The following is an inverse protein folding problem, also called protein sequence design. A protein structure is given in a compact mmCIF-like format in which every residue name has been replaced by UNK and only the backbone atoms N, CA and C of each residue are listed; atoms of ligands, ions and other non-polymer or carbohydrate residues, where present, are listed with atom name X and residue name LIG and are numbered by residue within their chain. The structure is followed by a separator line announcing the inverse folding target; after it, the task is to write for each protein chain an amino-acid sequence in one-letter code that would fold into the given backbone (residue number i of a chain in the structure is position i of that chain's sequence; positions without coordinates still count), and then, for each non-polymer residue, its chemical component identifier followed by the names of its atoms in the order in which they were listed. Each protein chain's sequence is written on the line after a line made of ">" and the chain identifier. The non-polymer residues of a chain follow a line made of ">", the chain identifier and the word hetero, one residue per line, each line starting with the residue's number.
data_IF_228729588496
#
_entry.id   IF_228729588496
#
_cell.length_a   1.000
_cell.length_b   1.000
_cell.length_c   1.000
_cell.angle_alpha   90.00
_cell.angle_beta   90.00
_cell.angle_gamma   90.00
#
_symmetry.space_group_name_H-M   'P 1'
#
loop_
_entity.id
_entity.type
_entity.pdbx_description
1 polymer ?
#
# COMPACT_ATOMS: atom_id res chain seq x y z
N UNK A 1 0.19 -78.08 -18.87
CA UNK A 1 1.09 -77.31 -17.69
C UNK A 1 1.89 -76.62 -17.94
N UNK A 2 2.19 -75.21 -17.96
CA UNK A 2 1.80 -74.60 -16.84
C UNK A 2 1.55 -72.75 -17.55
N UNK A 3 1.09 -71.90 -16.53
CA UNK A 3 -0.10 -71.04 -17.72
C UNK A 3 0.98 -69.81 -17.35
N UNK A 4 1.83 -69.03 -17.82
CA UNK A 4 2.22 -67.54 -17.84
C UNK A 4 1.49 -66.71 -17.63
N UNK A 5 1.40 -66.11 -16.56
CA UNK A 5 0.61 -65.01 -15.91
C UNK A 5 0.64 -63.25 -17.08
N UNK A 6 -0.35 -62.59 -16.85
CA UNK A 6 -0.03 -61.44 -17.50
C UNK A 6 -0.07 -60.75 -16.02
N UNK A 7 0.99 -59.71 -16.00
CA UNK A 7 1.19 -58.63 -15.21
C UNK A 7 0.62 -57.27 -15.80
N UNK A 8 -0.15 -57.08 -15.19
CA UNK A 8 -1.29 -55.92 -15.00
C UNK A 8 0.01 -54.91 -14.12
N UNK A 9 0.21 -53.84 -14.84
CA UNK A 9 0.97 -52.67 -14.55
C UNK A 9 0.00 -51.83 -14.17
N UNK A 10 0.29 -51.63 -12.79
CA UNK A 10 -0.82 -50.47 -12.30
C UNK A 10 0.00 -49.12 -12.22
N UNK A 11 -1.04 -48.37 -12.97
CA UNK A 11 -0.34 -46.72 -13.26
C UNK A 11 -0.52 -46.23 -11.88
N UNK A 12 0.58 -45.59 -11.84
CA UNK A 12 0.98 -44.91 -10.29
C UNK A 12 0.14 -43.42 -10.51
N UNK A 13 -0.79 -43.18 -10.62
CA UNK A 13 -1.69 -41.67 -10.77
C UNK A 13 -0.36 -40.70 -9.59
N UNK A 14 0.22 -40.25 -10.44
CA UNK A 14 1.11 -39.16 -9.75
C UNK A 14 0.05 -37.79 -8.77
N UNK A 15 0.02 -37.91 -7.51
CA UNK A 15 -1.19 -37.32 -6.88
C UNK A 15 -0.22 -35.56 -7.18
N UNK A 16 -0.42 -35.36 -8.24
CA UNK A 16 -0.14 -33.33 -8.33
C UNK A 16 -0.52 -33.08 -6.15
N UNK A 17 0.69 -32.58 -6.21
CA UNK A 17 0.83 -32.28 -4.88
C UNK A 17 -0.03 -30.60 -4.69
N UNK A 18 -1.07 -30.45 -4.28
CA UNK A 18 -1.98 -29.00 -4.67
C UNK A 18 -1.49 -28.20 -3.93
N UNK A 19 -0.54 -27.54 -4.63
CA UNK A 19 0.69 -26.26 -3.74
C UNK A 19 -0.40 -25.32 -3.59
N UNK A 20 -0.86 -25.40 -2.65
CA UNK A 20 -1.68 -24.39 -1.89
C UNK A 20 -0.72 -22.97 -2.06
N UNK A 21 -1.21 -21.66 -2.95
CA UNK A 21 -0.49 -20.59 -3.16
C UNK A 21 -1.02 -19.98 -1.69
N UNK A 22 0.33 -19.39 -1.18
CA UNK A 22 0.03 -18.79 -0.34
C UNK A 22 -0.58 -17.56 -0.37
N UNK A 23 -1.54 -16.90 0.71
CA UNK A 23 -2.10 -15.66 0.47
C UNK A 23 -1.36 -14.15 0.31
N UNK A 24 0.14 -13.96 0.18
CA UNK A 24 0.81 -13.33 -0.21
C UNK A 24 1.01 -13.42 -2.12
N UNK A 25 1.14 -15.17 -2.63
CA UNK A 25 0.90 -15.13 -3.66
C UNK A 25 -0.15 -14.88 -4.24
N UNK A 26 -1.69 -15.24 -4.35
CA UNK A 26 -2.16 -15.21 -4.67
C UNK A 26 -2.62 -13.46 -4.58
N UNK A 27 -2.29 -12.52 -3.56
CA UNK A 27 -2.23 -11.19 -3.91
C UNK A 27 -0.91 -10.73 -4.91
N UNK A 28 -0.22 -11.14 -4.91
CA UNK A 28 0.96 -10.72 -6.13
C UNK A 28 0.10 -11.29 -7.50
N UNK A 29 -0.41 -12.38 -7.70
CA UNK A 29 -1.36 -12.89 -9.11
C UNK A 29 -2.37 -11.82 -9.35
N UNK A 30 -3.02 -11.46 -8.22
CA UNK A 30 -4.32 -10.87 -8.40
C UNK A 30 -4.14 -9.18 -8.26
N UNK A 31 -3.16 -8.61 -7.83
CA UNK A 31 -2.55 -7.59 -7.95
C UNK A 31 -2.06 -7.08 -9.26
N UNK A 32 -3.50 -6.03 -10.18
CA UNK A 32 -4.17 -5.68 -11.50
C UNK A 32 -3.58 -6.40 -12.34
N UNK A 33 -3.97 -7.59 -12.62
CA UNK A 33 -4.08 -8.45 -13.72
C UNK A 33 -5.18 -7.47 -15.13
N UNK A 34 -4.54 -6.20 -15.49
CA UNK A 34 -5.02 -5.04 -16.64
C UNK A 34 -6.33 -5.50 -16.62
N UNK A 35 -7.32 -4.52 -16.10
CA UNK A 35 -8.30 -4.57 -16.22
C UNK A 35 -8.65 -4.70 -17.60
N UNK A 36 -9.74 -4.83 -18.00
CA UNK A 36 -10.59 -4.78 -18.82
C UNK A 36 -12.02 -3.65 -19.22
N UNK A 37 -12.03 -3.26 -18.10
CA UNK A 37 -12.82 -2.26 -17.68
C UNK A 37 -12.33 -0.81 -18.69
N UNK A 38 -11.21 -0.87 -19.77
CA UNK A 38 -11.11 0.22 -20.65
C UNK A 38 -12.47 0.23 -21.44
N UNK A 39 -13.47 -0.25 -21.18
CA UNK A 39 -14.99 0.14 -21.50
C UNK A 39 -15.49 1.55 -20.83
N UNK A 40 -15.54 2.73 -22.16
CA UNK A 40 -15.56 3.92 -22.14
C UNK A 40 -17.06 3.80 -20.98
N UNK A 41 -16.84 4.53 -19.74
CA UNK A 41 -18.09 4.79 -18.89
C UNK A 41 -17.88 5.91 -19.15
N UNK A 42 -18.77 6.58 -20.28
CA UNK A 42 -19.20 8.19 -20.71
C UNK A 42 -20.40 8.17 -19.41
N UNK A 43 -20.77 8.05 -18.60
CA UNK A 43 -21.45 8.37 -17.37
C UNK A 43 -20.78 9.35 -16.77
N UNK A 44 -21.01 10.53 -16.74
CA UNK A 44 -20.79 12.08 -16.17
C UNK A 44 -20.93 11.49 -14.70
N UNK A 45 -19.58 11.12 -14.28
CA UNK A 45 -18.89 11.55 -12.81
C UNK A 45 -18.61 12.98 -13.53
N UNK A 46 -18.86 14.21 -12.90
CA UNK A 46 -18.10 15.50 -12.13
C UNK A 46 -16.72 15.49 -12.65
N UNK A 47 -15.99 15.33 -13.59
CA UNK A 47 -14.69 15.48 -13.94
C UNK A 47 -13.71 15.97 -12.81
N UNK A 48 -13.05 15.18 -12.23
CA UNK A 48 -12.36 15.68 -10.98
C UNK A 48 -11.35 16.22 -11.83
N UNK A 49 -11.12 17.59 -11.88
CA UNK A 49 -9.71 18.41 -12.90
C UNK A 49 -9.09 18.83 -11.29
N UNK A 50 -7.76 18.04 -11.61
CA UNK A 50 -6.88 18.86 -10.88
C UNK A 50 -6.27 19.85 -11.13
N UNK A 51 -6.25 21.39 -10.39
CA UNK A 51 -5.71 22.64 -11.13
C UNK A 51 -4.64 22.81 -11.33
N UNK A 52 -3.38 22.11 -11.12
CA UNK A 52 -1.87 22.10 -11.63
C UNK A 52 -1.81 21.53 -11.97
N UNK A 53 -0.53 21.33 -13.14
CA UNK A 53 0.71 20.25 -14.13
C UNK A 53 1.18 19.32 -13.17
N UNK A 54 0.46 17.60 -12.88
CA UNK A 54 1.44 16.82 -12.80
C UNK A 54 2.41 15.89 -13.74
N UNK A 55 3.44 15.63 -13.80
CA UNK A 55 4.14 15.40 -14.92
C UNK A 55 5.52 14.53 -14.52
N UNK A 56 5.85 13.58 -14.82
CA UNK A 56 7.17 12.69 -15.02
C UNK A 56 7.68 12.50 -15.67
N UNK A 57 9.17 12.38 -15.67
CA UNK A 57 10.34 11.45 -16.74
C UNK A 57 9.96 10.17 -16.45
N UNK A 58 9.31 9.63 -17.90
CA UNK A 58 9.39 8.09 -17.70
C UNK A 58 10.85 7.67 -18.73
N UNK A 59 11.30 6.58 -17.76
CA UNK A 59 12.96 5.88 -18.22
C UNK A 59 12.54 4.57 -18.92
N UNK A 60 11.50 4.26 -19.09
CA UNK A 60 11.54 3.54 -19.52
C UNK A 60 11.82 1.96 -19.04
N UNK A 61 12.37 1.56 -17.10
CA UNK A 61 13.17 0.78 -16.85
C UNK A 61 12.54 -0.19 -16.45
N UNK A 62 11.02 0.21 -16.49
CA UNK A 62 10.29 -0.82 -16.04
C UNK A 62 9.38 -1.40 -16.57
N UNK A 63 8.35 -2.67 -16.81
CA UNK A 63 7.32 -2.96 -17.20
C UNK A 63 6.00 -2.82 -17.45
N UNK A 64 5.82 -1.96 -18.72
CA UNK A 64 4.78 -1.38 -19.57
C UNK A 64 3.51 -1.59 -18.32
N UNK A 65 2.73 -2.70 -18.48
CA UNK A 65 2.09 -3.20 -17.65
C UNK A 65 1.71 -3.11 -16.38
N UNK A 66 2.95 -3.02 -15.93
CA UNK A 66 3.28 -2.90 -14.05
C UNK A 66 3.39 -1.74 -13.45
N UNK A 67 3.92 -0.84 -14.35
CA UNK A 67 4.13 0.79 -14.10
C UNK A 67 2.84 1.27 -14.05
N UNK A 68 3.30 2.16 -12.45
CA UNK A 68 2.17 2.65 -12.09
C UNK A 68 2.32 4.14 -12.52
N UNK A 69 3.44 4.77 -13.28
CA UNK A 69 3.27 5.84 -14.46
C UNK A 69 3.00 5.97 -15.50
N UNK A 70 3.18 4.77 -16.37
CA UNK A 70 2.48 4.86 -17.40
C UNK A 70 1.10 4.58 -17.53
N UNK A 71 0.63 4.05 -16.50
CA UNK A 71 -1.28 3.72 -16.06
C UNK A 71 -1.70 5.15 -16.15
N UNK A 72 -1.07 5.88 -15.24
CA UNK A 72 -1.69 8.02 -15.20
C UNK A 72 -1.79 8.33 -16.48
N UNK A 73 -0.23 7.76 -17.21
CA UNK A 73 -0.22 8.57 -18.51
C UNK A 73 -1.30 7.78 -19.36
N UNK A 74 -1.76 7.00 -19.38
CA UNK A 74 -2.78 6.80 -20.06
C UNK A 74 -3.99 7.04 -19.77
N UNK A 75 -4.30 7.36 -18.32
CA UNK A 75 -5.64 8.09 -18.05
C UNK A 75 -5.35 9.44 -18.18
N UNK A 76 -3.96 10.18 -18.57
CA UNK A 76 -4.25 11.51 -18.94
C UNK A 76 -4.19 11.91 -17.68
N UNK A 77 -3.84 11.09 -16.91
CA UNK A 77 -3.58 12.07 -15.65
C UNK A 77 -2.04 12.83 -15.17
N UNK A 78 -1.05 12.75 -15.88
CA UNK A 78 0.03 13.13 -15.52
C UNK A 78 0.82 13.10 -17.49
N UNK A 79 1.61 14.29 -17.02
CA UNK A 79 2.55 14.59 -18.68
C UNK A 79 4.15 14.03 -18.70
N UNK A 80 3.90 13.07 -19.77
CA UNK A 80 5.54 12.92 -19.74
C UNK A 80 6.63 13.40 -20.19
N UNK A 81 7.19 13.95 -19.44
CA UNK A 81 8.57 14.61 -20.02
C UNK A 81 9.56 13.78 -20.56
N UNK A 82 9.90 14.81 -22.00
CA UNK A 82 11.47 14.17 -21.99
C UNK A 82 12.64 14.65 -21.26
N UNK A 83 13.99 13.84 -20.98
CA UNK A 83 14.94 13.58 -20.63
C UNK A 83 15.43 15.08 -20.91
N UNK A 84 15.81 16.40 -19.97
CA UNK A 84 16.40 17.41 -20.49
C UNK A 84 15.03 18.83 -20.16
N UNK A 85 14.04 18.17 -20.28
CA UNK A 85 13.31 18.94 -19.83
C UNK A 85 12.96 19.59 -18.58
N UNK A 86 12.86 20.79 -18.30
CA UNK A 86 12.88 21.19 -17.05
C UNK A 86 11.40 21.50 -16.81
N UNK A 87 11.13 20.93 -15.58
CA UNK A 87 9.69 21.16 -14.29
C UNK A 87 9.98 22.10 -13.88
N UNK A 88 9.38 23.19 -13.31
CA UNK A 88 8.89 24.40 -13.01
C UNK A 88 8.89 24.15 -11.56
N UNK A 89 8.04 23.04 -11.34
CA UNK A 89 7.71 22.42 -10.19
C UNK A 89 8.25 21.87 -9.31
N UNK A 90 7.59 21.06 -8.35
CA UNK A 90 8.42 20.53 -7.45
C UNK A 90 8.57 19.25 -7.57
N UNK A 91 9.65 18.48 -7.44
CA UNK A 91 9.60 16.99 -7.73
C UNK A 91 10.34 16.26 -6.66
N UNK A 92 9.98 15.02 -6.57
CA UNK A 92 10.26 13.97 -6.05
C UNK A 92 11.39 13.64 -6.28
N UNK A 93 12.41 13.12 -5.92
CA UNK A 93 13.99 12.37 -6.48
C UNK A 93 14.70 12.26 -5.34
N UNK A 94 15.57 11.05 -6.00
CA UNK A 94 16.74 10.86 -4.46
C UNK A 94 17.67 11.55 -4.61
N UNK A 95 18.06 12.95 -5.34
CA UNK A 95 18.76 13.82 -5.06
C UNK A 95 17.93 15.41 -4.44
N UNK A 96 17.25 14.93 -4.05
CA UNK A 96 16.59 16.01 -3.09
C UNK A 96 17.38 15.79 -2.04
N UNK A 97 17.49 17.58 -1.44
CA UNK A 97 18.33 17.36 0.18
C UNK A 97 17.06 17.61 1.19
N UNK A 98 16.07 18.31 1.24
CA UNK A 98 14.80 18.59 1.73
C UNK A 98 13.71 17.51 1.85
N UNK A 99 12.90 17.31 2.67
CA UNK A 99 11.77 16.55 2.59
C UNK A 99 10.66 17.26 2.10
N UNK A 100 9.77 16.94 1.52
CA UNK A 100 8.10 17.32 1.17
C UNK A 100 7.65 18.36 2.57
N UNK A 101 7.70 18.85 2.70
CA UNK A 101 6.24 19.55 3.76
C UNK A 101 5.20 20.49 3.35
N UNK A 102 4.47 21.32 3.96
CA UNK A 102 3.18 21.72 3.84
C UNK A 102 3.72 23.23 3.45
N UNK A 103 5.22 23.63 3.90
CA UNK A 103 5.70 24.71 3.14
C UNK A 103 5.60 24.73 1.40
N UNK A 104 5.57 23.58 1.06
CA UNK A 104 5.88 23.36 -0.63
C UNK A 104 3.97 23.46 -1.16
N UNK A 105 3.19 23.65 -0.41
CA UNK A 105 2.03 23.97 -1.11
C UNK A 105 2.04 25.08 -1.98
N UNK A 106 2.38 26.17 -1.81
CA UNK A 106 2.16 27.02 -3.08
C UNK A 106 2.98 27.22 -3.76
N UNK A 107 4.01 26.07 -3.69
CA UNK A 107 4.65 25.45 -5.12
C UNK A 107 3.81 24.64 -5.99
N UNK A 108 3.48 23.76 -5.48
CA UNK A 108 2.51 22.34 -5.83
C UNK A 108 1.17 23.19 -6.71
N UNK A 109 0.67 24.13 -5.78
CA UNK A 109 -0.44 24.91 -6.06
C UNK A 109 0.03 25.72 -7.38
N UNK A 110 0.92 26.43 -7.41
CA UNK A 110 1.41 27.38 -8.83
C UNK A 110 1.94 26.81 -10.03
N UNK A 111 2.85 25.36 -9.70
CA UNK A 111 3.44 24.81 -10.54
C UNK A 111 4.05 23.44 -10.81
N UNK A 112 2.95 23.20 -9.81
CA UNK A 112 2.43 21.39 -10.35
C UNK A 112 3.59 20.43 -9.20
N UNK A 113 3.49 19.15 -9.36
CA UNK A 113 4.63 18.09 -9.19
C UNK A 113 4.71 17.32 -10.01
N UNK A 114 5.86 16.67 -9.78
CA UNK A 114 6.30 15.42 -10.49
C UNK A 114 7.51 14.67 -10.08
N UNK A 115 7.59 13.13 -10.67
CA UNK A 115 8.14 12.37 -10.34
C UNK A 115 9.32 11.33 -11.27
N UNK A 116 10.20 11.22 -11.17
CA UNK A 116 10.99 10.37 -12.13
C UNK A 116 10.74 8.66 -11.96
N UNK A 117 9.84 8.20 -13.35
CA UNK A 117 9.82 6.51 -13.03
C UNK A 117 10.85 5.70 -13.27
N UNK A 118 11.13 5.17 -12.74
CA UNK A 118 12.57 4.53 -12.76
C UNK A 118 12.50 2.86 -12.20
N UNK A 119 13.21 2.18 -12.51
CA UNK A 119 13.32 1.34 -11.62
C UNK A 119 14.06 1.06 -10.43
N UNK A 120 13.41 0.96 -9.16
CA UNK A 120 14.50 0.56 -8.02
C UNK A 120 15.80 0.24 -8.21
N UNK A 121 15.60 -1.10 -9.06
CA UNK A 121 17.06 -1.70 -9.57
C UNK A 121 18.00 -0.68 -10.17
N UNK A 122 17.67 0.18 -10.88
CA UNK A 122 18.67 1.59 -11.62
C UNK A 122 18.26 2.63 -11.54
N UNK A 123 18.44 3.03 -10.03
CA UNK A 123 18.35 4.27 -9.40
C UNK A 123 20.10 4.55 -9.98
N UNK A 124 21.51 3.95 -9.74
CA UNK A 124 22.58 4.46 -9.87
C UNK A 124 22.82 4.85 -11.53
N UNK A 125 22.47 3.81 -12.36
CA UNK A 125 22.14 4.75 -13.81
C UNK A 125 21.08 5.41 -14.14
N UNK A 126 20.57 6.33 -13.59
CA UNK A 126 19.59 7.10 -13.43
C UNK A 126 19.97 8.95 -13.84
N UNK A 127 20.01 9.14 -15.16
CA UNK A 127 20.97 10.30 -15.00
C UNK A 127 19.75 11.44 -14.45
N UNK A 128 19.90 11.60 -13.15
CA UNK A 128 19.40 12.64 -12.34
C UNK A 128 19.85 14.12 -12.77
N UNK A 129 21.26 14.48 -12.95
CA UNK A 129 20.84 15.65 -13.62
C UNK A 129 20.82 16.38 -14.87
N UNK A 130 20.18 15.30 -15.72
CA UNK A 130 19.29 15.54 -16.59
C UNK A 130 17.80 16.20 -16.49
N UNK A 131 17.48 15.43 -15.29
CA UNK A 131 16.11 16.37 -14.96
C UNK A 131 15.83 17.41 -14.07
N UNK A 132 15.99 18.70 -14.44
CA UNK A 132 16.12 20.03 -13.68
C UNK A 132 14.66 20.38 -13.23
N UNK A 133 14.92 20.74 -11.66
CA UNK A 133 13.87 21.70 -11.07
C UNK A 133 14.83 22.46 -10.29
N UNK A 134 14.40 23.85 -9.90
CA UNK A 134 14.52 24.59 -8.54
C UNK A 134 14.37 23.89 -7.37
N UNK A 135 13.10 22.78 -7.44
CA UNK A 135 12.63 22.57 -6.06
C UNK A 135 12.23 21.10 -6.13
N UNK A 136 13.78 20.31 -5.70
CA UNK A 136 14.22 18.91 -6.02
C UNK A 136 13.41 18.41 -4.41
N UNK A 137 12.62 17.48 -3.64
CA UNK A 137 12.43 16.92 -2.71
C UNK A 137 12.85 15.59 -2.66
N UNK A 138 12.93 14.96 -1.32
CA UNK A 138 12.89 13.43 -0.77
C UNK A 138 11.35 13.24 -0.30
N UNK A 139 11.11 12.47 -0.23
CA UNK A 139 9.58 11.72 0.80
C UNK A 139 9.96 11.47 1.85
N UNK A 140 9.30 11.71 2.87
CA UNK A 140 9.85 11.28 4.48
C UNK A 140 9.48 9.65 4.18
N UNK A 141 9.76 9.24 5.48
CA UNK A 141 9.12 7.31 5.64
C UNK A 141 7.83 7.19 5.51
N UNK A 142 7.42 6.25 4.45
CA UNK A 142 6.60 5.76 4.08
C UNK A 142 6.58 4.48 3.72
N UNK A 143 5.45 3.70 3.97
CA UNK A 143 5.31 2.22 3.40
C UNK A 143 4.78 1.83 1.97
N UNK A 144 5.29 1.10 1.32
CA UNK A 144 4.52 0.95 -0.14
C UNK A 144 3.28 -0.25 0.50
N UNK A 145 1.96 0.37 -0.29
CA UNK A 145 1.07 -0.61 -0.48
C UNK A 145 0.65 -0.93 -1.49
N UNK A 146 1.63 -0.66 -2.98
CA UNK A 146 1.17 -1.55 -4.16
C UNK A 146 1.92 -2.98 -4.04
N UNK A 147 0.94 -3.82 -4.63
CA UNK A 147 1.23 -5.41 -4.49
C UNK A 147 2.70 -5.46 -4.92
N UNK A 148 3.76 -4.61 -5.59
CA UNK A 148 5.11 -4.90 -5.73
C UNK A 148 5.88 -4.81 -4.49
N UNK A 149 6.30 -3.82 -4.10
CA UNK A 149 6.80 -3.59 -2.55
C UNK A 149 5.67 -3.67 -1.50
N UNK A 150 4.84 -4.55 -1.45
CA UNK A 150 4.25 -4.46 -0.17
C UNK A 150 4.85 -4.34 0.77
N UNK A 151 4.45 -3.68 2.06
CA UNK A 151 5.33 -3.63 3.56
C UNK A 151 6.63 -3.17 3.22
N UNK A 152 7.05 -2.40 2.07
CA UNK A 152 8.88 -2.13 1.92
C UNK A 152 8.61 -0.74 2.41
N UNK A 153 9.73 -0.13 2.99
CA UNK A 153 9.81 0.84 3.53
C UNK A 153 10.15 1.85 2.34
N UNK A 154 9.92 3.14 2.32
CA UNK A 154 10.52 4.14 1.03
C UNK A 154 10.26 3.53 -0.60
N UNK A 155 9.88 2.26 -0.67
CA UNK A 155 9.78 1.67 -2.08
C UNK A 155 8.58 2.00 -2.60
N UNK A 156 8.40 3.26 -2.92
CA UNK A 156 6.53 3.94 -3.65
C UNK A 156 6.38 3.64 -4.77
N UNK A 157 5.53 3.54 -5.39
CA UNK A 157 5.25 3.47 -6.38
C UNK A 157 5.23 5.08 -7.11
N UNK A 158 5.16 5.60 -8.48
CA UNK A 158 4.84 6.83 -8.64
C UNK A 158 3.59 7.49 -8.33
N UNK A 159 2.42 6.65 -8.20
CA UNK A 159 1.19 6.87 -7.65
C UNK A 159 1.31 7.43 -6.46
N UNK A 160 2.03 6.75 -5.81
CA UNK A 160 2.07 6.45 -4.01
C UNK A 160 2.95 8.15 -3.98
N UNK A 161 4.26 8.38 -4.42
CA UNK A 161 4.94 9.22 -4.47
C UNK A 161 4.20 10.98 -4.64
N UNK A 162 3.40 10.63 -5.79
CA UNK A 162 2.51 12.18 -6.25
C UNK A 162 1.12 11.99 -5.01
N UNK A 163 0.76 11.26 -4.80
CA UNK A 163 -0.59 11.02 -3.74
C UNK A 163 0.31 11.35 -2.36
N UNK A 164 1.26 11.06 -1.50
CA UNK A 164 1.76 11.34 -0.33
C UNK A 164 2.51 12.91 -0.66
N UNK A 165 2.83 13.28 -1.81
CA UNK A 165 3.30 14.92 -1.92
C UNK A 165 2.12 15.71 -1.99
N UNK A 166 0.66 15.23 -2.55
CA UNK A 166 -0.26 15.57 -2.70
C UNK A 166 -0.81 16.22 -1.19
N UNK A 167 -0.76 14.99 -0.42
CA UNK A 167 -1.40 14.84 1.00
C UNK A 167 -0.57 15.77 1.95
N UNK A 168 0.91 15.79 1.70
CA UNK A 168 1.47 16.77 3.05
C UNK A 168 1.38 17.72 2.51
N UNK A 169 1.17 18.17 1.16
CA UNK A 169 0.82 19.72 0.60
C UNK A 169 -0.01 20.31 1.11
N UNK A 170 -1.08 19.43 1.55
CA UNK A 170 -2.48 20.10 1.54
C UNK A 170 -3.72 19.63 0.34
N UNK A 171 -3.43 18.60 -0.47
CA UNK A 171 -4.12 18.10 -1.27
C UNK A 171 -4.78 17.09 -1.64
N UNK A 172 -5.89 16.43 -0.74
CA UNK A 172 -5.87 15.35 0.11
C UNK A 172 -6.66 14.54 -1.25
N UNK A 173 -7.85 15.36 -1.88
CA UNK A 173 -8.73 15.15 -2.71
C UNK A 173 -8.46 14.74 -3.86
N UNK A 174 -6.92 15.85 -4.37
CA UNK A 174 -6.34 15.26 -5.61
C UNK A 174 -5.38 14.17 -5.16
N UNK A 175 -5.36 13.48 -4.04
CA UNK A 175 -4.15 12.46 -3.74
C UNK A 175 -5.17 11.47 -4.09
N UNK A 176 -6.71 11.41 -3.33
CA UNK A 176 -7.50 10.39 -3.36
C UNK A 176 -8.12 10.19 -4.91
N UNK A 177 -8.17 11.08 -5.58
CA UNK A 177 -8.49 10.92 -7.33
C UNK A 177 -7.50 9.88 -7.68
N UNK A 178 -5.95 10.53 -7.67
CA UNK A 178 -4.91 9.67 -8.41
C UNK A 178 -5.18 8.25 -7.90
N UNK A 179 -5.21 7.70 -6.39
CA UNK A 179 -4.98 6.82 -6.13
C UNK A 179 -6.15 6.02 -6.24
N UNK A 180 -7.37 6.59 -6.51
CA UNK A 180 -8.59 5.84 -7.17
C UNK A 180 -8.46 5.37 -8.39
N UNK A 181 -7.46 5.49 -9.08
CA UNK A 181 -7.48 4.31 -10.62
C UNK A 181 -6.83 2.91 -10.07
N UNK A 182 -6.63 2.72 -8.54
CA UNK A 182 -5.83 1.67 -8.55
C UNK A 182 -6.86 1.49 -7.45
N UNK A 183 -7.11 -0.15 -7.81
CA UNK A 183 -7.56 -0.98 -6.52
C UNK A 183 -7.42 -1.05 -5.90
N UNK A 184 -6.04 -0.81 -5.34
CA UNK A 184 -5.18 -1.22 -4.18
C UNK A 184 -5.08 0.14 -3.54
N UNK A 185 -5.04 1.18 -4.22
CA UNK A 185 -4.93 2.57 -4.20
C UNK A 185 -5.38 3.04 -2.51
N UNK A 186 -6.44 2.72 -2.13
CA UNK A 186 -7.10 3.12 -0.70
C UNK A 186 -6.06 2.67 0.61
N UNK A 187 -5.58 1.14 0.48
CA UNK A 187 -4.80 0.49 1.15
C UNK A 187 -3.48 1.51 1.75
N UNK A 188 -3.08 2.51 0.39
CA UNK A 188 -1.88 3.15 1.01
C UNK A 188 -2.43 4.09 2.10
N UNK A 189 -3.32 4.58 2.01
CA UNK A 189 -3.96 5.92 2.78
C UNK A 189 -3.92 5.22 4.12
N UNK A 190 -4.85 3.56 4.30
CA UNK A 190 -4.70 3.26 5.74
C UNK A 190 -3.54 3.11 6.34
N UNK A 191 -2.50 2.57 5.54
CA UNK A 191 -1.51 1.63 6.04
C UNK A 191 -0.89 3.35 6.34
N UNK A 192 -0.49 4.20 5.76
CA UNK A 192 0.28 5.40 6.36
C UNK A 192 -0.42 6.66 7.07
N UNK A 193 -1.83 6.24 7.66
CA UNK A 193 -2.85 7.30 7.83
C UNK A 193 -2.23 8.21 8.89
N UNK A 194 -1.84 7.54 10.34
CA UNK A 194 -1.07 8.09 10.95
C UNK A 194 0.25 8.94 11.32
N UNK A 195 0.88 8.82 9.76
CA UNK A 195 2.41 9.55 9.50
C UNK A 195 2.02 9.91 8.18
N UNK A 196 0.94 10.23 7.29
CA UNK A 196 0.15 11.24 6.50
C UNK A 196 -0.37 12.40 7.26
N UNK A 197 -0.76 12.10 8.57
CA UNK A 197 -1.55 12.90 9.20
C UNK A 197 -0.97 13.99 10.09
N UNK A 198 0.26 13.35 10.64
CA UNK A 198 1.09 14.25 11.54
C UNK A 198 2.13 14.63 10.23
N UNK A 199 2.55 14.08 9.35
CA UNK A 199 3.43 14.90 7.86
C UNK A 199 2.62 16.41 7.56
N UNK A 200 0.95 16.56 7.46
CA UNK A 200 0.23 17.23 6.93
C UNK A 200 0.28 18.45 7.95
N UNK A 201 0.35 18.43 9.24
CA UNK A 201 0.43 19.45 10.43
C UNK A 201 1.82 19.59 11.04
N UNK A 202 2.58 19.26 10.31
CA UNK A 202 4.20 19.76 10.31
C UNK A 202 4.27 21.09 9.56
N UNK A 203 4.99 22.16 9.86
CA UNK A 203 5.39 23.72 9.22
C UNK A 203 6.46 23.63 8.74
N UNK A 204 7.73 22.44 8.32
CA UNK A 204 8.55 22.41 7.59
C UNK A 204 9.60 21.01 7.46
N UNK A 205 10.60 21.38 6.33
CA UNK A 205 11.10 19.87 6.27
C UNK A 205 11.68 19.13 7.86
N UNK A 206 12.00 20.19 8.48
CA UNK A 206 12.81 19.78 9.73
C UNK A 206 12.08 18.80 10.78
N UNK A 207 10.62 19.67 10.59
CA UNK A 207 9.55 18.96 11.22
C UNK A 207 9.22 17.47 10.74
N UNK A 208 9.06 17.53 9.81
CA UNK A 208 9.22 16.15 9.19
C UNK A 208 10.01 15.07 9.26
N UNK A 209 11.07 15.11 9.03
CA UNK A 209 12.16 14.46 9.65
C UNK A 209 12.17 14.05 11.15
N UNK A 210 11.61 15.31 11.72
CA UNK A 210 11.53 14.71 13.20
C UNK A 210 10.81 14.15 13.63
N UNK A 211 9.15 14.38 13.25
CA UNK A 211 8.32 13.22 13.14
C UNK A 211 8.69 12.05 12.68
N UNK A 212 8.87 11.55 11.62
CA UNK A 212 9.37 10.54 10.83
C UNK A 212 10.41 9.63 12.07
N UNK A 213 11.57 10.63 12.31
CA UNK A 213 12.59 9.59 13.48
C UNK A 213 12.07 9.10 14.51
N UNK A 214 11.05 9.97 15.37
CA UNK A 214 10.06 9.98 16.25
C UNK A 214 9.00 8.59 16.22
N UNK A 215 8.58 8.38 15.33
CA UNK A 215 7.97 6.99 14.89
C UNK A 215 9.08 6.08 14.20
N UNK A 216 9.71 6.14 13.87
CA UNK A 216 11.13 4.96 13.68
C UNK A 216 11.83 4.23 15.16
N UNK A 217 11.86 5.22 15.85
CA UNK A 217 12.21 4.90 17.14
C UNK A 217 11.12 4.07 18.22
N UNK A 218 10.05 4.81 18.03
CA UNK A 218 9.46 3.91 18.22
C UNK A 218 8.77 2.66 18.58
N UNK A 219 8.21 2.75 16.93
CA UNK A 219 8.60 1.70 16.21
C UNK A 219 9.54 0.15 16.38
N UNK A 220 11.04 0.77 16.49
CA UNK A 220 12.15 -0.37 16.94
C UNK A 220 11.66 -0.49 18.49
N UNK A 221 11.63 0.10 19.51
CA UNK A 221 11.47 0.03 21.14
C UNK A 221 10.25 -1.31 21.29
N UNK A 222 9.19 -0.55 20.79
CA UNK A 222 7.78 -1.92 20.60
C UNK A 222 8.24 -2.65 20.05
N UNK A 223 9.01 -3.14 18.82
CA UNK A 223 9.47 -4.55 18.46
C UNK A 223 10.61 -5.17 19.19
N UNK A 224 11.12 -4.60 20.06
CA UNK A 224 12.33 -5.09 21.18
C UNK A 224 11.23 -5.37 22.40
N UNK A 225 10.76 -4.73 22.74
CA UNK A 225 9.34 -4.86 23.86
C UNK A 225 8.79 -6.48 23.65
N UNK A 226 8.44 -6.45 22.71
CA UNK A 226 7.23 -8.02 21.49
C UNK A 226 8.35 -8.73 21.28
N UNK A 227 9.35 -8.80 20.90
CA UNK A 227 10.52 -10.12 20.99
C UNK A 227 10.90 -10.12 22.32
N UNK A 228 10.53 -9.81 23.89
CA UNK A 228 10.67 -9.99 24.55
C UNK A 228 10.12 -10.76 25.66
N UNK A 229 8.65 -10.44 25.38
CA UNK A 229 7.57 -11.09 25.79
C UNK A 229 7.76 -13.06 25.30
N UNK A 230 7.45 -13.80 26.35
CA UNK A 230 7.56 -14.87 26.14
C UNK A 230 6.52 -15.60 24.84
N UNK A 231 6.22 -16.45 24.07
CA UNK A 231 5.24 -16.51 22.92
C UNK A 231 4.85 -17.86 24.08
N UNK A 232 3.89 -17.70 25.24
CA UNK A 232 3.53 -18.95 26.24
C UNK A 232 1.95 -18.85 25.63
N UNK A 233 1.62 -19.91 24.96
CA UNK A 233 0.31 -19.81 24.56
C UNK A 233 -1.16 -20.25 25.90
N UNK A 234 -1.95 -19.14 25.52
CA UNK A 234 -2.77 -19.55 27.25
C UNK A 234 -3.36 -20.80 27.37
N UNK A 235 -2.78 -21.20 28.24
CA UNK A 235 -3.15 -22.52 29.34
C UNK A 235 -4.35 -21.96 29.29
N UNK A 236 -5.59 -22.32 28.80
CA UNK A 236 -7.25 -22.27 29.88
C UNK A 236 -7.18 -23.48 30.45
N UNK A 237 -6.53 -23.57 31.97
CA UNK A 237 -6.93 -24.65 32.96
C UNK A 237 -8.21 -24.11 33.76
N UNK A 238 -9.27 -24.92 32.34
CA UNK A 238 -10.46 -25.28 32.69
C UNK A 238 -10.37 -26.44 33.78
N UNK A 239 -10.10 -25.75 35.63
CA UNK A 239 -10.52 -26.83 36.49
C UNK A 239 -11.88 -27.27 36.35
N UNK A 240 -12.47 -28.38 36.25
CA UNK A 240 -13.77 -29.14 36.23
C UNK A 240 -13.91 -28.95 37.95
N UNK A 241 -14.76 -28.09 38.22
CA UNK A 241 -15.53 -28.34 39.67
C UNK A 241 -16.79 -29.10 39.01
N UNK A 242 -16.83 -30.72 39.55
CA UNK A 242 -18.00 -31.39 39.55
C UNK A 242 -19.02 -31.14 40.24
N UNK A 243 -20.11 -30.05 40.08
CA UNK A 243 -21.15 -29.83 40.84
C UNK A 243 -22.06 -31.51 40.72
N UNK A 244 -22.65 -31.79 41.30
CA UNK A 244 -23.42 -32.80 41.55
C UNK A 244 -24.68 -32.00 41.84
N UNK A 245 -25.58 -32.58 40.90
CA UNK A 245 -27.34 -31.87 40.94
C UNK A 245 -28.15 -33.07 41.36
N UNK A 246 -28.59 -33.10 43.02
CA UNK A 246 -29.64 -33.75 42.96
C UNK A 246 -30.90 -33.84 42.64
N UNK A 247 -31.66 -35.24 42.28
CA UNK A 247 -32.80 -35.13 40.95
C UNK A 247 -34.34 -34.52 41.46
N UNK A 248 -34.55 -34.18 40.48
CA UNK A 248 -36.45 -33.40 40.35
C UNK A 248 -37.08 -34.68 41.27
N UNK A 249 -38.30 -33.95 41.78
CA UNK A 249 -39.64 -34.44 41.91
C UNK A 249 -40.36 -32.98 42.07
N UNK A 250 -40.99 -33.08 40.38
CA UNK A 250 -42.08 -32.14 40.56
C UNK A 250 -43.90 -32.85 40.87
N UNK A 251 -44.70 -32.15 41.62
CA UNK A 251 -46.19 -31.48 41.51
C UNK A 251 -46.89 -31.25 42.34
N UNK A 252 -48.03 -30.75 42.64
CA UNK A 252 -48.38 -29.30 41.93
C UNK A 252 -49.47 -28.48 43.25
N UNK A 253 -49.62 -27.25 42.57
CA UNK A 253 -50.26 -26.15 43.40
C UNK A 253 -51.68 -26.82 43.92
N UNK A 254 -51.72 -25.77 44.85
CA UNK A 254 -53.51 -25.31 45.77
C UNK A 254 -53.24 -24.03 45.80
N UNK A 255 -54.60 -23.20 45.85
CA UNK A 255 -54.90 -22.07 45.53
C UNK A 255 -55.65 -21.84 47.29
N UNK A 256 -55.54 -20.95 47.73
CA UNK A 256 -56.58 -20.26 48.30
C UNK A 256 -55.67 -18.56 49.28
N UNK A 257 -56.46 -17.83 49.07
CA UNK A 257 -56.36 -16.51 49.59
C UNK A 257 -57.23 -16.47 50.41
N UNK A 258 -57.06 -15.79 51.69
CA UNK A 258 -58.20 -15.92 52.57
C UNK A 258 -59.31 -14.55 52.15
N UNK A 259 -61.00 -14.86 52.35
CA UNK A 259 -61.65 -14.75 52.76
C UNK A 259 -62.99 -15.16 52.89
#
# INVERSE_FOLDING_TARGET
>A
MSSRSKKYKGKIVDRRKRRSVGKEEKYRQEGDRSDPSDSEDAGAEEAFRVSFPVAMWDLEHCDPKKCSGRKLSRHGLVETLRLGTRFPGLVVTPVGEKCVSPLDKHIVGEHGCAVVDCSWARLDDTPFARMRTPYPRLLPFLVAANPINYGKPCQLSCVEAIAATLIITGFPEEAAYYLGKFSWGHSFMELNSELLEKYALCVDSEEVIRVQNKFLADARTEKSQRSSEPDLPHYDSESEEETETPKSVAEPILVAEGK
#
